data_IF_737446106909
#
_entry.id   IF_737446106909
#
_cell.length_a   1.000
_cell.length_b   1.000
_cell.length_c   1.000
_cell.angle_alpha   90.00
_cell.angle_beta   90.00
_cell.angle_gamma   90.00
#
_symmetry.space_group_name_H-M   'P 1'
#
loop_
_entity.id
_entity.type
_entity.pdbx_description
1 polymer ?
#
# COMPACT_ATOMS: atom_id res chain seq x y z
N UNK A 1 31.72 -13.46 26.65
CA UNK A 1 30.83 -13.22 25.48
C UNK A 1 30.18 -12.30 25.27
N UNK A 2 30.31 -11.82 23.87
CA UNK A 2 29.89 -10.56 23.14
C UNK A 2 28.91 -10.58 22.80
N UNK A 3 28.52 -11.66 22.28
CA UNK A 3 27.10 -11.98 21.24
C UNK A 3 25.91 -12.21 22.39
N UNK A 4 25.19 -11.04 23.06
CA UNK A 4 24.02 -11.33 23.87
C UNK A 4 23.06 -10.05 23.56
N UNK A 5 21.83 -9.90 24.15
CA UNK A 5 21.25 -8.29 24.20
C UNK A 5 22.13 -7.57 25.11
N UNK A 6 22.35 -6.53 24.33
CA UNK A 6 23.22 -5.40 25.31
C UNK A 6 24.78 -5.65 25.21
N UNK A 7 24.96 -6.86 24.91
CA UNK A 7 26.76 -7.26 24.55
C UNK A 7 26.85 -6.17 23.19
N UNK A 8 28.52 -6.13 23.16
CA UNK A 8 29.33 -5.43 22.22
C UNK A 8 28.73 -5.90 20.66
N UNK A 9 28.38 -6.99 20.27
CA UNK A 9 28.13 -7.86 18.83
C UNK A 9 26.42 -7.03 18.60
N UNK A 10 25.63 -6.93 19.99
CA UNK A 10 24.23 -6.31 20.04
C UNK A 10 23.97 -4.33 18.77
N UNK A 11 25.35 -4.02 18.69
CA UNK A 11 25.47 -2.93 17.72
C UNK A 11 25.08 -3.45 16.62
N UNK A 12 25.60 -4.13 16.09
CA UNK A 12 25.91 -4.89 14.98
C UNK A 12 24.45 -5.42 14.25
N UNK A 13 24.04 -6.32 14.97
CA UNK A 13 22.82 -7.43 14.91
C UNK A 13 22.21 -7.74 16.02
N UNK A 14 21.02 -7.80 15.45
CA UNK A 14 19.75 -8.02 16.94
C UNK A 14 20.27 -9.13 17.30
N UNK A 15 19.66 -9.39 19.01
CA UNK A 15 19.63 -10.74 20.10
C UNK A 15 18.48 -10.71 20.80
N UNK A 16 17.93 -11.89 20.57
CA UNK A 16 17.10 -11.91 21.74
C UNK A 16 17.11 -11.63 22.80
N UNK A 17 15.69 -11.14 23.91
CA UNK A 17 15.73 -10.86 25.08
C UNK A 17 16.56 -12.52 26.05
N UNK A 18 16.71 -12.39 26.79
CA UNK A 18 16.69 -13.67 28.02
C UNK A 18 15.49 -14.39 28.15
N UNK A 19 14.80 -13.67 28.15
CA UNK A 19 12.84 -14.28 28.21
C UNK A 19 12.60 -14.22 27.32
N UNK A 20 12.83 -14.06 25.78
CA UNK A 20 12.05 -14.17 24.51
C UNK A 20 12.71 -15.68 24.14
N UNK A 21 12.30 -17.08 24.72
CA UNK A 21 12.88 -18.26 24.70
C UNK A 21 11.98 -19.07 23.37
N UNK A 22 10.71 -18.50 23.27
CA UNK A 22 9.96 -19.28 22.36
C UNK A 22 9.94 -18.74 20.61
N UNK A 23 10.58 -19.18 19.89
CA UNK A 23 11.08 -18.99 19.20
C UNK A 23 9.90 -18.85 17.99
N UNK A 24 8.11 -18.96 17.81
CA UNK A 24 7.11 -18.96 17.46
C UNK A 24 6.65 -17.47 17.62
N UNK A 25 6.93 -17.20 18.94
CA UNK A 25 6.83 -15.83 18.93
C UNK A 25 7.28 -15.32 18.32
N UNK A 26 8.63 -14.99 18.39
CA UNK A 26 10.00 -14.23 17.17
C UNK A 26 9.96 -14.53 15.83
N UNK A 27 9.19 -15.45 14.91
CA UNK A 27 8.51 -15.63 14.50
C UNK A 27 7.73 -14.80 13.65
N UNK A 28 6.72 -14.80 14.78
CA UNK A 28 5.02 -14.41 14.77
C UNK A 28 5.97 -12.66 14.44
N UNK A 29 5.73 -12.43 15.56
CA UNK A 29 6.46 -11.20 15.65
C UNK A 29 6.77 -10.16 14.45
N UNK A 30 8.63 -11.26 14.19
CA UNK A 30 8.92 -10.64 13.23
C UNK A 30 8.14 -11.08 11.51
N UNK A 31 7.10 -11.62 11.22
CA UNK A 31 6.61 -12.17 10.33
C UNK A 31 5.25 -10.66 10.35
N UNK A 32 4.73 -10.09 11.49
CA UNK A 32 3.83 -9.30 11.27
C UNK A 32 4.41 -8.06 11.37
N UNK A 33 5.43 -7.20 11.69
CA UNK A 33 6.33 -6.25 11.48
C UNK A 33 6.61 -5.94 9.71
N UNK A 34 7.24 -7.16 9.36
CA UNK A 34 7.69 -6.94 8.43
C UNK A 34 6.27 -7.27 7.18
N UNK A 35 5.55 -7.96 7.32
CA UNK A 35 4.62 -7.71 6.38
C UNK A 35 3.34 -6.28 6.38
N UNK A 36 3.62 -5.52 7.55
CA UNK A 36 2.96 -4.22 8.18
C UNK A 36 4.27 -3.43 7.14
N UNK A 37 5.09 -3.29 7.57
CA UNK A 37 6.41 -2.55 6.22
C UNK A 37 5.90 -2.79 4.57
N UNK A 38 5.54 -4.24 4.05
CA UNK A 38 5.47 -4.53 3.06
C UNK A 38 4.25 -3.68 2.72
N UNK A 39 3.25 -3.93 3.50
CA UNK A 39 1.79 -3.19 2.84
C UNK A 39 2.19 -1.68 3.02
N UNK A 40 2.79 -0.97 3.83
CA UNK A 40 2.97 0.35 3.61
C UNK A 40 3.55 1.12 2.32
N UNK A 41 5.01 0.12 2.29
CA UNK A 41 5.80 0.11 1.17
C UNK A 41 4.86 0.13 -0.30
N UNK A 42 4.06 -1.10 -0.46
CA UNK A 42 3.58 -1.45 -1.88
C UNK A 42 2.19 0.19 -1.57
N UNK A 43 1.58 0.02 -0.98
CA UNK A 43 0.55 1.43 -0.80
C UNK A 43 1.69 2.65 -1.20
N UNK A 44 2.54 3.09 -0.90
CA UNK A 44 3.39 4.32 -1.47
C UNK A 44 3.49 4.02 -2.87
N UNK A 45 3.97 2.95 -3.41
CA UNK A 45 4.26 2.38 -4.76
C UNK A 45 3.02 2.39 -5.37
N UNK A 46 2.06 2.08 -5.46
CA UNK A 46 0.96 2.52 -6.18
C UNK A 46 0.53 3.68 -6.58
N UNK A 47 0.54 3.64 -7.91
CA UNK A 47 0.09 4.84 -8.61
C UNK A 47 -1.44 5.45 -8.26
N UNK A 48 -2.21 4.24 -8.27
CA UNK A 48 -3.78 4.33 -7.84
C UNK A 48 -3.75 5.15 -6.69
N UNK A 49 -2.93 5.20 -5.69
CA UNK A 49 -3.34 5.87 -4.15
C UNK A 49 -3.12 7.53 -4.45
N UNK A 50 -4.14 7.76 -3.77
CA UNK A 50 -4.41 9.25 -4.34
C UNK A 50 -3.88 10.01 -2.78
N UNK A 51 -3.15 9.87 -1.97
CA UNK A 51 -2.52 10.06 -0.67
C UNK A 51 -1.41 9.88 -0.58
N UNK A 52 -0.40 9.55 -1.30
CA UNK A 52 0.58 9.76 -1.73
C UNK A 52 1.17 10.27 -2.42
N UNK A 53 1.97 10.93 -2.37
CA UNK A 53 2.61 12.06 -3.68
C UNK A 53 4.47 11.53 -3.41
N UNK A 54 5.15 11.14 -4.22
CA UNK A 54 6.17 10.97 -4.54
C UNK A 54 7.68 11.95 -3.39
N UNK A 55 7.40 13.27 -3.21
CA UNK A 55 8.00 13.77 -2.38
C UNK A 55 7.93 13.23 -0.77
N UNK A 56 6.07 12.59 -0.83
CA UNK A 56 5.86 12.05 1.10
C UNK A 56 6.21 10.52 1.26
N UNK A 57 6.75 9.68 0.03
CA UNK A 57 7.09 8.82 -0.22
C UNK A 57 8.17 8.37 1.33
N UNK A 58 9.40 8.63 1.04
CA UNK A 58 10.94 8.55 2.48
C UNK A 58 10.18 8.46 3.70
N UNK A 59 9.13 9.71 3.41
CA UNK A 59 8.85 10.13 5.18
C UNK A 59 7.80 8.95 5.29
N UNK A 60 6.77 8.76 4.75
CA UNK A 60 5.78 7.77 4.79
C UNK A 60 6.57 6.25 5.26
N UNK A 61 7.45 5.96 4.87
CA UNK A 61 8.13 4.49 5.20
C UNK A 61 8.65 4.65 6.27
N UNK A 62 9.55 5.78 6.38
CA UNK A 62 10.41 6.17 7.57
C UNK A 62 9.54 6.38 9.02
N UNK A 63 8.51 6.65 8.71
CA UNK A 63 7.62 6.60 9.73
C UNK A 63 6.55 5.33 10.23
N UNK A 64 6.58 4.33 9.03
CA UNK A 64 6.18 3.73 9.50
C UNK A 64 7.26 2.75 9.94
N UNK A 65 8.29 2.52 10.15
CA UNK A 65 9.44 1.88 10.04
C UNK A 65 9.52 2.18 11.58
N UNK A 66 9.73 3.72 12.07
CA UNK A 66 9.71 4.65 13.42
C UNK A 66 8.81 3.94 14.16
N UNK A 67 7.23 3.95 13.89
CA UNK A 67 6.05 2.97 14.55
C UNK A 67 6.65 1.92 15.05
N UNK A 68 6.68 0.83 14.37
CA UNK A 68 7.17 -0.53 14.25
C UNK A 68 8.17 -0.72 15.32
N UNK A 69 9.92 0.37 15.16
CA UNK A 69 10.45 0.14 16.10
C UNK A 69 10.07 0.69 17.39
N UNK A 70 9.55 1.72 17.59
CA UNK A 70 8.61 1.82 19.22
C UNK A 70 7.49 1.19 19.32
N UNK A 71 6.87 0.85 18.73
CA UNK A 71 5.94 -0.51 19.35
C UNK A 71 6.64 -1.66 19.59
N UNK A 72 7.41 -1.90 19.20
CA UNK A 72 7.99 -3.75 19.10
C UNK A 72 9.32 -3.98 19.37
N UNK A 73 10.30 -2.68 19.32
CA UNK A 73 11.57 -2.97 19.51
C UNK A 73 12.24 -3.23 20.71
N UNK A 74 11.01 -3.33 21.83
CA UNK A 74 11.59 -3.73 23.38
C UNK A 74 11.68 -5.40 23.10
N UNK A 75 10.81 -6.22 22.74
CA UNK A 75 11.40 -7.53 21.49
C UNK A 75 12.11 -7.08 20.74
N UNK A 76 13.06 -8.38 20.30
CA UNK A 76 13.94 -8.59 19.16
C UNK A 76 13.17 -8.29 18.11
N UNK A 77 13.68 -7.42 17.06
CA UNK A 77 12.97 -7.32 15.95
C UNK A 77 14.37 -7.13 14.68
N UNK A 78 14.28 -7.90 13.50
CA UNK A 78 15.12 -7.32 12.34
C UNK A 78 14.72 -6.60 11.62
N UNK A 79 13.51 -6.66 10.98
CA UNK A 79 12.49 -5.85 10.33
C UNK A 79 13.41 -6.10 8.77
N UNK A 80 14.35 -6.82 8.33
CA UNK A 80 15.31 -6.54 7.26
C UNK A 80 16.18 -7.70 6.91
N UNK A 81 16.29 -8.53 6.32
CA UNK A 81 17.22 -9.41 5.77
C UNK A 81 18.65 -9.30 5.79
N UNK A 82 18.98 -7.69 4.97
CA UNK A 82 20.23 -7.38 4.26
C UNK A 82 20.23 -6.53 5.61
N UNK A 83 20.13 -6.09 6.64
CA UNK A 83 20.35 -5.27 7.93
C UNK A 83 20.76 -5.89 8.69
N UNK A 84 20.38 -7.49 8.72
CA UNK A 84 21.08 -8.17 9.82
C UNK A 84 21.96 -9.66 9.54
N UNK A 85 21.51 -9.96 8.19
CA UNK A 85 22.30 -10.68 7.57
C UNK A 85 23.70 -10.36 7.42
N UNK A 86 23.68 -9.14 6.73
CA UNK A 86 25.01 -7.90 6.60
C UNK A 86 25.98 -8.34 8.01
N UNK A 87 25.49 -7.50 8.86
CA UNK A 87 25.76 -6.79 9.79
C UNK A 87 26.17 -8.38 11.08
N UNK A 88 25.27 -9.76 10.60
CA UNK A 88 26.00 -10.60 11.32
C UNK A 88 27.51 -11.39 10.37
N UNK A 89 27.40 -11.14 9.32
CA UNK A 89 28.38 -11.24 9.06
C UNK A 89 30.16 -10.42 9.33
N UNK A 90 29.65 -9.31 9.99
CA UNK A 90 30.73 -8.42 9.97
C UNK A 90 30.80 -8.90 11.39
N UNK A 91 29.36 -9.36 12.71
CA UNK A 91 29.74 -9.57 13.84
C UNK A 91 30.42 -11.24 13.51
N UNK A 92 30.14 -11.83 13.18
CA UNK A 92 31.06 -13.15 12.79
C UNK A 92 32.12 -12.92 12.77
N UNK A 93 32.72 -11.46 11.49
CA UNK A 93 34.54 -11.58 11.62
C UNK A 93 35.30 -11.08 12.91
N UNK A 94 34.34 -10.25 13.84
CA UNK A 94 35.22 -9.89 15.13
C UNK A 94 34.75 -10.57 16.10
N UNK A 95 33.29 -11.43 16.53
CA UNK A 95 33.65 -11.92 17.61
C UNK A 95 32.69 -13.35 17.51
N UNK A 96 33.38 -14.21 16.75
CA UNK A 96 33.15 -15.47 15.75
C UNK A 96 31.92 -16.43 15.81
N UNK A 97 31.91 -17.54 15.81
CA UNK A 97 30.55 -17.82 15.52
C UNK A 97 29.42 -17.34 15.80
N UNK A 98 29.60 -17.36 17.29
CA UNK A 98 28.67 -17.12 18.17
C UNK A 98 27.34 -15.80 17.78
N UNK A 99 27.72 -15.27 16.18
CA UNK A 99 26.70 -14.23 15.83
C UNK A 99 25.65 -15.10 15.23
N UNK A 100 25.91 -16.16 15.00
CA UNK A 100 24.72 -17.03 14.33
C UNK A 100 24.08 -17.95 14.80
N UNK A 101 25.08 -18.24 16.27
CA UNK A 101 24.77 -19.53 16.89
C UNK A 101 23.68 -19.30 18.57
N UNK A 102 23.90 -17.99 18.39
CA UNK A 102 23.65 -17.04 19.84
C UNK A 102 22.15 -17.68 19.75
N UNK A 103 21.42 -17.16 21.36
CA UNK A 103 20.04 -17.85 21.36
C UNK A 103 19.48 -18.96 20.80
N UNK A 104 19.86 -20.17 20.87
CA UNK A 104 18.88 -21.00 19.59
C UNK A 104 18.92 -20.87 18.31
N UNK A 105 19.67 -19.99 17.69
CA UNK A 105 19.40 -19.65 16.17
C UNK A 105 18.65 -18.80 15.95
N UNK A 106 18.25 -17.40 16.15
CA UNK A 106 17.25 -16.34 16.25
C UNK A 106 17.84 -16.21 14.42
N UNK A 107 19.56 -16.48 14.09
CA UNK A 107 19.64 -15.75 12.82
C UNK A 107 18.71 -16.00 12.13
N UNK A 108 18.28 -17.20 12.26
CA UNK A 108 17.21 -17.62 10.74
C UNK A 108 16.00 -17.16 10.67
N UNK A 109 15.72 -16.87 11.65
CA UNK A 109 14.28 -15.91 11.95
C UNK A 109 14.58 -14.11 11.14
N UNK A 110 15.59 -13.87 11.62
CA UNK A 110 15.68 -12.57 11.20
C UNK A 110 16.13 -12.31 9.85
N UNK A 111 16.99 -13.45 9.39
CA UNK A 111 17.40 -13.45 7.84
C UNK A 111 16.44 -14.00 7.32
N UNK A 112 15.51 -14.71 7.41
CA UNK A 112 14.32 -15.71 6.32
C UNK A 112 13.20 -15.19 6.37
N UNK A 113 12.66 -14.60 7.68
CA UNK A 113 11.27 -14.32 7.79
C UNK A 113 10.50 -13.17 7.03
N UNK A 114 11.12 -12.24 6.64
CA UNK A 114 11.04 -11.13 5.77
C UNK A 114 10.91 -11.10 4.53
N UNK A 115 11.17 -12.47 3.80
CA UNK A 115 11.02 -12.89 2.39
C UNK A 115 9.47 -13.29 2.04
N UNK A 116 9.08 -14.25 3.12
CA UNK A 116 8.00 -14.59 2.74
C UNK A 116 6.77 -13.70 3.25
N UNK A 117 7.03 -12.94 4.49
CA UNK A 117 6.15 -12.11 5.09
C UNK A 117 6.12 -10.89 3.54
N UNK A 118 7.26 -10.19 3.22
CA UNK A 118 6.74 -9.11 1.88
C UNK A 118 6.27 -9.85 0.61
N UNK A 119 6.32 -11.36 0.27
CA UNK A 119 5.49 -11.58 -0.67
C UNK A 119 4.21 -11.85 -0.52
N UNK A 120 3.49 -12.32 1.12
CA UNK A 120 2.41 -12.27 1.58
C UNK A 120 1.65 -10.69 1.48
N UNK A 121 2.78 -9.39 1.95
CA UNK A 121 1.85 -8.43 2.10
C UNK A 121 1.69 -7.92 0.52
N UNK A 122 2.66 -8.01 -0.66
CA UNK A 122 2.51 -7.83 -1.95
C UNK A 122 1.14 -8.47 -2.40
N UNK A 123 1.07 -9.90 -2.40
CA UNK A 123 -0.26 -10.66 -2.62
C UNK A 123 -1.51 -10.25 -2.11
N UNK A 124 -1.12 -9.84 -0.93
CA UNK A 124 -2.47 -9.24 0.01
C UNK A 124 -3.14 -8.51 -0.34
N UNK A 125 -2.25 -7.00 -0.79
CA UNK A 125 -2.34 -5.70 -1.02
C UNK A 125 -2.78 -5.74 -2.20
N UNK A 126 -2.48 -6.43 -3.66
CA UNK A 126 -2.81 -6.64 -4.65
C UNK A 126 -3.79 -6.78 -4.61
N UNK A 127 -4.46 -8.42 -4.25
CA UNK A 127 -5.58 -8.34 -4.65
C UNK A 127 -6.78 -7.94 -3.48
N UNK A 128 -6.45 -7.51 -2.50
CA UNK A 128 -7.96 -7.61 -1.65
C UNK A 128 -8.03 -5.56 -1.67
N UNK A 129 -6.59 -4.75 -1.57
CA UNK A 129 -7.00 -3.17 -1.49
C UNK A 129 -6.81 -2.42 -2.81
N UNK A 130 -6.04 -3.51 -3.54
CA UNK A 130 -5.88 -2.78 -5.38
C UNK A 130 -6.90 -2.64 -5.61
N UNK A 131 -7.71 -4.48 -5.79
CA UNK A 131 -8.58 -4.28 -6.28
C UNK A 131 -9.85 -3.82 -5.83
N UNK A 132 -10.49 -3.37 -4.85
CA UNK A 132 -11.19 -2.15 -3.87
C UNK A 132 -11.07 -1.22 -4.56
N UNK A 133 -9.97 -0.85 -4.62
CA UNK A 133 -9.62 0.72 -5.06
C UNK A 133 -10.23 0.83 -6.44
N UNK A 134 -9.63 -0.30 -7.39
CA UNK A 134 -9.93 0.10 -8.90
C UNK A 134 -11.57 -0.32 -8.75
N UNK A 135 -12.35 -0.90 -8.40
CA UNK A 135 -13.81 -1.10 -7.86
C UNK A 135 -14.34 0.55 -7.42
N UNK A 136 -13.51 0.94 -6.74
CA UNK A 136 -14.10 2.25 -6.01
C UNK A 136 -14.03 3.94 -7.96
N UNK A 137 -13.16 3.37 -8.27
CA UNK A 137 -12.69 4.28 -8.90
C UNK A 137 -13.03 4.03 -10.78
N UNK A 138 -13.67 2.95 -10.84
CA UNK A 138 -14.39 2.35 -11.67
C UNK A 138 -16.54 3.03 -11.68
N UNK A 139 -16.54 3.51 -10.30
CA UNK A 139 -17.83 4.39 -10.19
C UNK A 139 -18.73 3.27 -10.00
N UNK A 140 -18.95 2.05 -9.49
CA UNK A 140 -20.00 1.29 -9.14
C UNK A 140 -20.85 1.95 -7.90
N UNK A 141 -20.23 2.96 -7.57
CA UNK A 141 -21.86 3.86 -6.87
C UNK A 141 -23.00 3.51 -7.73
N UNK A 142 -23.54 2.65 -8.36
CA UNK A 142 -25.20 2.65 -8.76
C UNK A 142 -25.73 3.28 -7.85
N UNK A 143 -26.35 4.51 -7.82
CA UNK A 143 -27.20 5.00 -7.08
C UNK A 143 -28.27 4.36 -8.04
N UNK A 144 -29.68 4.14 -7.52
CA UNK A 144 -30.64 3.29 -7.53
C UNK A 144 -31.51 3.61 -8.46
N UNK A 145 -31.34 5.23 -9.41
CA UNK A 145 -31.58 5.72 -10.49
C UNK A 145 -30.73 6.33 -11.49
N UNK A 146 -29.86 5.04 -11.60
CA UNK A 146 -28.88 5.21 -12.95
C UNK A 146 -28.06 6.37 -13.15
N UNK A 147 -27.45 6.33 -14.66
CA UNK A 147 -26.87 7.43 -15.11
C UNK A 147 -27.98 8.95 -15.47
N UNK A 148 -29.51 8.90 -15.39
CA UNK A 148 -30.41 9.82 -15.42
C UNK A 148 -30.12 10.44 -14.27
N UNK A 149 -29.96 9.90 -13.03
CA UNK A 149 -29.89 10.74 -11.94
C UNK A 149 -28.70 11.71 -11.83
N UNK A 150 -27.65 11.23 -12.12
CA UNK A 150 -26.45 11.59 -12.31
C UNK A 150 -26.05 13.34 -13.44
N UNK A 151 -27.21 13.01 -14.50
CA UNK A 151 -27.28 14.21 -15.38
C UNK A 151 -28.12 15.14 -14.80
N UNK A 152 -28.93 14.73 -13.93
CA UNK A 152 -29.86 15.88 -13.27
C UNK A 152 -29.19 16.52 -12.02
N UNK A 153 -28.87 16.04 -11.83
CA UNK A 153 -27.20 16.95 -10.37
C UNK A 153 -26.78 17.51 -11.13
N UNK A 154 -25.91 17.22 -12.35
CA UNK A 154 -25.02 18.21 -13.29
C UNK A 154 -25.39 18.98 -13.69
N UNK A 155 -26.90 19.03 -14.40
CA UNK A 155 -27.57 20.03 -15.04
C UNK A 155 -28.12 21.13 -14.07
N UNK A 156 -28.54 20.42 -12.80
CA UNK A 156 -28.79 21.68 -11.42
C UNK A 156 -27.61 22.24 -11.43
N UNK A 157 -26.72 21.68 -10.90
CA UNK A 157 -25.18 22.90 -10.67
C UNK A 157 -24.27 23.00 -11.24
N UNK A 158 -24.70 23.49 -12.56
CA UNK A 158 -24.14 24.34 -13.71
C UNK A 158 -22.77 23.79 -13.90
N UNK A 159 -22.49 22.76 -13.26
CA UNK A 159 -21.14 22.56 -13.55
C UNK A 159 -20.67 21.88 -15.39
N UNK A 160 -21.59 21.67 -16.03
CA UNK A 160 -21.21 21.39 -17.40
C UNK A 160 -20.36 21.88 -18.09
N UNK A 161 -20.17 23.02 -17.96
CA UNK A 161 -19.12 24.29 -18.62
C UNK A 161 -17.64 23.94 -18.47
N UNK A 162 -17.24 23.71 -16.93
CA UNK A 162 -15.73 22.71 -16.58
C UNK A 162 -15.68 21.60 -17.13
N UNK A 163 -16.74 20.69 -17.20
CA UNK A 163 -15.91 19.94 -17.94
C UNK A 163 -15.93 19.07 -19.14
N UNK A 164 -16.50 20.69 -20.32
CA UNK A 164 -16.23 20.45 -21.69
C UNK A 164 -14.74 20.85 -21.59
N UNK A 165 -13.92 21.81 -20.91
CA UNK A 165 -13.11 22.54 -20.78
C UNK A 165 -11.54 21.58 -20.26
N UNK A 166 -11.72 20.56 -19.91
CA UNK A 166 -10.62 19.60 -19.36
C UNK A 166 -10.80 18.59 -19.80
N UNK A 167 -11.35 17.99 -21.20
CA UNK A 167 -11.20 16.53 -21.89
C UNK A 167 -11.34 17.33 -22.91
N UNK A 168 -10.25 17.45 -24.23
CA UNK A 168 -10.08 17.49 -25.43
C UNK A 168 -11.09 16.50 -25.98
N UNK A 169 -12.02 16.84 -26.82
CA UNK A 169 -12.54 15.74 -27.45
C UNK A 169 -12.16 14.53 -28.02
N UNK A 170 -12.79 13.21 -27.49
CA UNK A 170 -12.55 11.85 -27.95
C UNK A 170 -14.00 11.96 -28.93
N UNK A 171 -13.51 11.63 -30.32
CA UNK A 171 -14.41 11.92 -31.31
C UNK A 171 -15.72 10.67 -31.37
N UNK A 172 -15.70 9.89 -30.18
CA UNK A 172 -16.92 8.95 -30.10
C UNK A 172 -18.41 9.22 -29.99
N UNK A 173 -18.32 10.45 -29.38
CA UNK A 173 -19.75 11.09 -29.33
C UNK A 173 -20.69 12.18 -29.88
N UNK A 174 -19.41 12.84 -31.02
CA UNK A 174 -20.45 13.61 -31.77
C UNK A 174 -21.75 13.02 -32.75
N UNK A 175 -21.49 11.71 -33.48
CA UNK A 175 -23.00 10.89 -34.07
C UNK A 175 -24.18 10.75 -33.87
N UNK A 176 -24.45 11.05 -32.07
CA UNK A 176 -25.33 10.65 -31.55
C UNK A 176 -26.22 12.27 -31.80
N UNK A 177 -25.95 13.33 -31.79
CA UNK A 177 -26.53 14.99 -31.87
C UNK A 177 -26.84 15.16 -33.28
N UNK A 178 -26.02 14.57 -34.44
CA UNK A 178 -26.33 15.01 -35.64
C UNK A 178 -27.70 14.07 -36.33
N UNK A 179 -28.37 12.53 -35.46
CA UNK A 179 -28.83 11.86 -35.89
C UNK A 179 -30.27 12.12 -35.09
N UNK A 180 -30.68 13.61 -34.23
CA UNK A 180 -31.76 13.66 -33.68
C UNK A 180 -32.60 15.13 -34.10
N UNK A 181 -31.56 15.77 -35.12
CA UNK A 181 -32.63 17.30 -35.61
C UNK A 181 -32.78 16.77 -36.98
N UNK A 182 -33.22 15.77 -37.71
CA UNK A 182 -33.44 15.66 -39.25
C UNK A 182 -35.29 14.81 -38.86
N UNK A 183 -35.67 14.85 -38.05
CA UNK A 183 -37.19 13.44 -37.67
C UNK A 183 -37.72 14.70 -36.90
N UNK A 184 -38.87 15.50 -37.35
CA UNK A 184 -39.77 15.78 -36.65
C UNK A 184 -40.41 17.13 -37.17
N UNK A 185 -41.06 16.67 -38.48
CA UNK A 185 -41.92 17.75 -39.71
C UNK A 185 -43.34 17.83 -39.01
N UNK A 186 -44.05 18.24 -38.77
CA UNK A 186 -44.96 18.78 -39.44
C UNK A 186 -46.37 18.92 -38.31
N UNK A 187 -47.03 20.33 -38.12
CA UNK A 187 -48.74 19.99 -38.45
C UNK A 187 -49.62 20.46 -37.08
N UNK A 188 -50.12 21.46 -37.57
CA UNK A 188 -51.48 21.98 -37.00
C UNK A 188 -51.45 23.34 -36.68
N UNK A 189 -52.28 24.08 -38.11
CA UNK A 189 -52.72 25.31 -37.82
C UNK A 189 -53.99 25.24 -36.86
N UNK A 190 -53.92 27.05 -36.84
CA UNK A 190 -55.29 27.43 -36.62
C UNK A 190 -55.37 29.42 -36.72
N UNK A 191 -55.77 29.89 -37.32
CA UNK A 191 -56.10 31.36 -37.04
C UNK A 191 -56.81 31.91 -36.14
N UNK A 192 -57.23 32.89 -35.88
CA UNK A 192 -58.22 33.67 -35.09
C UNK A 192 -56.97 34.65 -34.06
N UNK A 193 -57.31 35.50 -33.80
CA UNK A 193 -58.02 36.94 -34.29
C UNK A 193 -57.32 38.30 -34.93
#
# INVERSE_FOLDING_TARGET
MASFNGGAASILCSFPNPTQTNQGFLFFQEFMVDAFLGFIIWAVLDPANPFVSPVSAPFTIGLAYAVMVWGFAANTISTNLARDLGTRSVAAIFFGKQAFTANNGYSWISILVNIPATIFATTFYEFMIRDSLQQMGKGHAHHEEGDEGLMRHLTKTGTVEDYHHRRGMEPGYSTALAGKEGLGNGHGGKEMV
#
